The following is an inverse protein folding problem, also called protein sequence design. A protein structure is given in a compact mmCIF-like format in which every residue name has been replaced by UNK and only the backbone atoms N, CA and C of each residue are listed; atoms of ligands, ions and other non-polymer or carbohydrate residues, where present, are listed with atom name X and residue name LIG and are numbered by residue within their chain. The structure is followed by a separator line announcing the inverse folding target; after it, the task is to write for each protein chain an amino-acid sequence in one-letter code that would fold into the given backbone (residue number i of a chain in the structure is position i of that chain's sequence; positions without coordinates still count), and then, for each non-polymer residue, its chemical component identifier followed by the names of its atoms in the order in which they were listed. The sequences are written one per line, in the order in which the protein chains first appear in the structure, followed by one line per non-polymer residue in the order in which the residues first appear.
data_IF_272503414854
#
_entry.id   IF_272503414854
#
_cell.length_a   1.000
_cell.length_b   1.000
_cell.length_c   1.000
_cell.angle_alpha   90.00
_cell.angle_beta   90.00
_cell.angle_gamma   90.00
#
_symmetry.space_group_name_H-M   'P 1'
#
loop_
_entity.id
_entity.type
_entity.pdbx_description
1 polymer ?
#
# COMPACT_ATOMS: atom_id res chain seq x y z
N UNK A 1 31.25 -0.41 4.90
CA UNK A 1 31.76 -0.93 6.18
C UNK A 1 31.89 -2.59 5.73
N UNK A 2 30.77 -3.67 5.18
CA UNK A 2 30.83 -5.14 4.90
C UNK A 2 31.70 -5.57 4.02
N UNK A 3 31.81 -4.55 2.56
CA UNK A 3 32.66 -5.00 1.99
C UNK A 3 34.55 -5.23 2.79
N UNK A 4 34.85 -4.48 3.56
CA UNK A 4 36.32 -4.12 3.88
C UNK A 4 36.51 -5.51 4.80
N UNK A 5 35.22 -6.03 5.47
CA UNK A 5 34.75 -7.21 6.47
C UNK A 5 34.78 -8.85 5.89
N UNK A 6 34.70 -8.92 4.85
CA UNK A 6 34.30 -10.02 4.24
C UNK A 6 32.58 -10.40 4.45
N UNK A 7 32.00 -9.30 4.69
CA UNK A 7 30.98 -9.84 5.71
C UNK A 7 29.83 -10.30 4.06
N UNK A 8 28.60 -11.65 4.46
CA UNK A 8 27.96 -11.57 2.95
C UNK A 8 26.86 -10.13 3.26
N UNK A 9 26.49 -9.52 1.85
CA UNK A 9 25.64 -8.59 2.12
C UNK A 9 24.96 -8.43 1.59
N UNK A 10 23.39 -8.48 1.48
CA UNK A 10 21.58 -8.59 1.34
C UNK A 10 20.90 -7.24 1.03
N UNK A 11 20.53 -6.73 0.28
CA UNK A 11 20.24 -5.43 -0.03
C UNK A 11 18.38 -5.61 -0.54
N UNK A 12 17.57 -5.47 0.40
CA UNK A 12 16.14 -5.55 0.37
C UNK A 12 15.30 -3.90 -0.07
N UNK A 13 15.10 -3.82 -1.52
CA UNK A 13 14.64 -2.54 -1.88
C UNK A 13 13.87 -2.83 -2.93
N UNK A 14 12.49 -1.78 -3.11
CA UNK A 14 11.65 -1.66 -3.94
C UNK A 14 12.10 -0.75 -5.03
N UNK A 15 12.93 -0.10 -4.74
CA UNK A 15 13.64 1.07 -5.66
C UNK A 15 14.77 0.75 -6.05
N UNK A 16 14.71 0.58 -7.57
CA UNK A 16 16.16 0.19 -8.57
C UNK A 16 16.63 1.58 -8.84
N UNK A 17 15.69 2.30 -9.46
CA UNK A 17 16.35 3.79 -10.10
C UNK A 17 14.67 4.61 -9.59
N UNK A 18 15.79 5.74 -9.79
CA UNK A 18 14.34 7.23 -9.31
C UNK A 18 14.70 8.16 -10.82
N UNK A 19 13.44 8.55 -11.16
CA UNK A 19 13.54 9.29 -12.27
C UNK A 19 12.59 10.42 -11.82
N UNK A 20 13.01 10.77 -11.15
CA UNK A 20 12.35 12.84 -10.24
C UNK A 20 12.16 13.57 -11.07
N UNK A 21 13.31 14.18 -11.92
CA UNK A 21 13.58 15.22 -11.88
C UNK A 21 13.98 15.92 -13.68
N UNK A 22 13.56 16.58 -14.14
CA UNK A 22 14.12 17.20 -15.19
C UNK A 22 15.41 18.89 -15.33
N UNK A 23 16.21 19.08 -15.79
CA UNK A 23 17.34 19.88 -15.85
C UNK A 23 18.17 19.46 -15.11
N UNK A 24 19.20 20.52 -14.40
CA UNK A 24 20.12 20.32 -13.31
C UNK A 24 19.89 19.34 -12.46
N UNK A 25 19.33 19.31 -11.88
CA UNK A 25 18.52 18.53 -10.58
C UNK A 25 19.22 16.71 -11.18
N UNK A 26 18.39 16.52 -12.37
CA UNK A 26 18.76 15.28 -12.90
C UNK A 26 19.82 14.61 -12.85
N UNK A 27 20.99 15.37 -13.26
CA UNK A 27 22.40 15.14 -13.10
C UNK A 27 23.01 14.39 -11.40
N UNK A 28 22.41 15.04 -10.19
CA UNK A 28 22.82 14.55 -8.98
C UNK A 28 21.44 13.16 -8.89
N UNK A 29 20.56 13.09 -9.73
CA UNK A 29 19.53 12.25 -9.66
C UNK A 29 20.49 10.16 -10.25
N UNK A 30 21.05 10.87 -11.51
CA UNK A 30 21.59 10.13 -12.38
C UNK A 30 23.14 9.30 -11.72
N UNK A 31 24.13 10.45 -10.58
CA UNK A 31 24.71 10.34 -9.72
C UNK A 31 24.58 9.29 -8.26
N UNK A 32 23.09 9.32 -8.04
CA UNK A 32 22.52 8.66 -6.92
C UNK A 32 22.04 7.65 -7.40
N UNK A 33 21.69 7.47 -8.41
CA UNK A 33 21.13 6.15 -9.57
C UNK A 33 22.16 4.79 -9.59
N UNK A 34 23.42 5.81 -10.36
CA UNK A 34 24.78 4.74 -10.45
C UNK A 34 25.43 4.54 -9.33
N UNK A 35 25.18 5.15 -7.94
CA UNK A 35 25.73 4.56 -6.93
C UNK A 35 25.09 3.61 -5.90
N UNK A 36 23.22 3.52 -6.60
CA UNK A 36 22.29 3.26 -5.79
C UNK A 36 23.06 1.64 -6.74
N UNK A 37 23.24 1.28 -7.96
CA UNK A 37 23.45 0.49 -9.02
C UNK A 37 24.58 0.17 -8.70
N UNK A 38 25.78 0.53 -8.36
CA UNK A 38 27.23 -0.03 -7.60
C UNK A 38 26.91 -0.45 -6.58
N UNK A 39 26.21 -0.15 -5.37
CA UNK A 39 25.45 -0.50 -4.17
C UNK A 39 25.08 -2.22 -4.45
N UNK A 40 24.06 -2.05 -4.89
CA UNK A 40 23.17 -3.29 -6.18
C UNK A 40 24.59 -4.27 -5.94
N UNK A 41 25.37 -4.31 -7.43
CA UNK A 41 26.01 -4.70 -7.80
C UNK A 41 26.75 -5.78 -6.58
N UNK A 42 27.32 -5.05 -5.91
CA UNK A 42 28.54 -5.51 -4.54
C UNK A 42 27.56 -6.08 -3.38
N UNK A 43 26.34 -6.69 -3.69
CA UNK A 43 25.51 -7.19 -2.75
C UNK A 43 25.75 -8.93 -3.01
N UNK A 44 25.48 -10.04 -2.39
CA UNK A 44 25.57 -11.17 -2.98
C UNK A 44 23.92 -11.35 -2.92
N UNK A 45 22.94 -10.89 -2.62
CA UNK A 45 21.96 -11.07 -3.30
C UNK A 45 21.09 -9.50 -3.16
N UNK A 46 20.11 -9.15 -4.31
CA UNK A 46 18.88 -7.78 -3.83
C UNK A 46 17.81 -8.83 -4.04
N UNK A 47 17.10 -8.52 -3.26
CA UNK A 47 15.69 -9.14 -2.93
C UNK A 47 14.52 -7.60 -3.33
N UNK A 48 14.21 -8.56 -3.91
CA UNK A 48 12.81 -7.24 -4.91
C UNK A 48 11.55 -7.85 -4.63
N UNK A 49 11.03 -7.22 -3.51
CA UNK A 49 9.12 -7.68 -2.99
C UNK A 49 8.16 -7.31 -3.98
N UNK A 50 8.77 -7.62 -5.60
CA UNK A 50 7.66 -7.60 -6.42
C UNK A 50 7.72 -8.71 -7.03
N UNK A 51 6.97 -8.63 -8.05
CA UNK A 51 6.54 -10.12 -9.32
C UNK A 51 8.00 -9.65 -10.36
N UNK A 52 8.48 -10.44 -10.55
CA UNK A 52 9.62 -10.38 -11.43
C UNK A 52 10.23 -11.57 -11.82
N UNK A 53 11.11 -11.40 -13.00
CA UNK A 53 12.24 -12.90 -13.00
C UNK A 53 13.11 -12.66 -12.12
N UNK A 54 13.97 -13.44 -11.97
CA UNK A 54 15.29 -13.44 -11.57
C UNK A 54 16.11 -12.94 -12.59
N UNK A 55 17.44 -12.20 -12.43
CA UNK A 55 18.44 -11.64 -12.77
C UNK A 55 19.69 -11.47 -12.49
N UNK A 56 20.80 -12.62 -12.39
CA UNK A 56 21.90 -12.25 -11.92
C UNK A 56 22.07 -12.45 -10.23
N UNK A 57 22.46 -11.28 -9.50
CA UNK A 57 21.71 -11.47 -8.14
C UNK A 57 20.57 -11.00 -7.61
N UNK A 58 19.90 -10.63 -8.31
CA UNK A 58 18.73 -9.94 -7.87
C UNK A 58 17.33 -10.79 -7.98
N UNK A 59 16.66 -11.04 -6.84
CA UNK A 59 15.65 -12.34 -6.74
C UNK A 59 14.65 -11.18 -6.32
N UNK A 60 13.19 -11.73 -7.30
CA UNK A 60 11.92 -11.03 -6.77
C UNK A 60 11.30 -12.06 -5.96
N UNK A 61 10.77 -11.46 -5.01
CA UNK A 61 10.30 -12.80 -4.26
C UNK A 61 8.63 -12.82 -4.34
N UNK A 62 8.20 -11.98 -4.79
CA UNK A 62 6.80 -11.24 -4.75
C UNK A 62 6.69 -10.20 -3.85
N UNK A 63 5.09 -9.95 -3.51
CA UNK A 63 4.65 -8.78 -2.31
C UNK A 63 5.46 -9.46 -1.20
N UNK A 64 5.20 -8.25 -0.10
CA UNK A 64 5.51 -9.05 0.93
C UNK A 64 5.06 -8.12 2.14
N UNK A 65 4.12 -9.02 2.37
CA UNK A 65 2.61 -8.22 2.61
C UNK A 65 2.15 -9.06 3.94
N UNK A 66 1.54 -8.49 5.22
CA UNK A 66 1.22 -9.10 6.08
C UNK A 66 0.15 -10.72 6.27
N UNK A 67 0.64 -11.72 6.64
CA UNK A 67 -0.22 -12.85 6.53
C UNK A 67 -1.95 -12.65 7.48
N UNK A 68 -2.92 -12.76 6.70
CA UNK A 68 -4.02 -12.59 7.49
C UNK A 68 -4.22 -13.44 8.56
N UNK A 69 -5.28 -13.06 9.51
CA UNK A 69 -5.14 -13.75 10.47
C UNK A 69 -6.22 -15.56 11.01
N UNK A 70 -7.52 -15.11 9.81
CA UNK A 70 -8.14 -15.52 9.03
C UNK A 70 -8.63 -15.52 7.65
N UNK A 71 -9.29 -16.28 7.53
CA UNK A 71 -10.39 -16.27 6.15
C UNK A 71 -11.59 -14.97 6.44
N UNK A 72 -11.53 -14.19 5.07
CA UNK A 72 -12.54 -13.52 5.35
C UNK A 72 -13.81 -13.36 5.82
N UNK A 73 -14.34 -14.41 5.99
CA UNK A 73 -16.29 -14.37 6.06
C UNK A 73 -15.99 -14.15 7.92
N UNK A 74 -14.80 -14.93 8.18
CA UNK A 74 -14.39 -14.83 9.82
C UNK A 74 -13.62 -13.99 10.34
N UNK A 75 -13.51 -13.17 9.55
CA UNK A 75 -12.83 -11.60 9.84
C UNK A 75 -13.89 -10.98 10.08
N UNK A 76 -15.25 -10.67 8.79
CA UNK A 76 -16.30 -10.17 8.71
C UNK A 76 -17.23 -10.04 10.16
N UNK A 77 -17.75 -11.38 10.28
CA UNK A 77 -17.85 -11.66 11.56
C UNK A 77 -17.05 -11.12 13.13
N UNK A 78 -15.97 -11.27 13.04
CA UNK A 78 -15.09 -10.87 14.36
C UNK A 78 -14.99 -9.48 14.07
N UNK A 79 -15.59 -8.76 13.65
CA UNK A 79 -14.86 -7.06 13.34
C UNK A 79 -16.66 -6.40 13.26
N UNK A 80 -17.97 -7.35 13.48
CA UNK A 80 -18.92 -6.77 12.62
C UNK A 80 -19.12 -6.49 11.19
N UNK A 81 -18.79 -6.75 10.22
CA UNK A 81 -18.57 -5.82 9.05
C UNK A 81 -20.27 -7.02 8.48
N UNK A 82 -21.24 -6.16 8.23
CA UNK A 82 -22.73 -6.73 8.03
C UNK A 82 -22.93 -6.06 6.11
N UNK A 83 -22.57 -4.83 5.57
CA UNK A 83 -22.92 -4.16 4.69
C UNK A 83 -21.48 -4.60 4.02
N UNK A 84 -21.46 -4.02 2.62
CA UNK A 84 -20.31 -3.57 1.95
C UNK A 84 -19.81 -2.43 2.69
N UNK A 85 -18.50 -2.97 3.11
CA UNK A 85 -17.70 -1.71 3.84
C UNK A 85 -16.90 -1.30 2.48
N UNK A 86 -16.48 0.06 2.90
CA UNK A 86 -15.45 1.23 2.56
C UNK A 86 -14.69 1.50 3.57
N UNK A 87 -13.70 0.99 3.56
CA UNK A 87 -12.71 0.95 4.62
C UNK A 87 -11.82 2.44 4.28
N UNK A 88 -11.94 3.73 5.35
CA UNK A 88 -11.33 5.01 4.63
C UNK A 88 -9.53 4.75 6.03
N UNK A 89 -8.27 4.89 5.25
CA UNK A 89 -7.39 5.33 5.98
C UNK A 89 -6.30 6.36 6.04
N UNK A 90 -6.08 7.31 7.11
CA UNK A 90 -5.50 8.55 6.81
C UNK A 90 -3.80 7.97 6.73
N UNK A 91 -3.42 6.90 7.06
CA UNK A 91 -1.70 6.23 6.86
C UNK A 91 -1.13 6.83 8.42
N UNK A 92 -0.18 7.14 8.51
CA UNK A 92 0.43 7.44 9.53
C UNK A 92 0.53 8.44 10.48
N UNK A 93 0.24 9.63 9.46
CA UNK A 93 0.39 11.29 9.70
C UNK A 93 -0.96 11.65 9.08
N UNK A 94 -0.74 13.25 9.73
CA UNK A 94 -2.10 13.79 9.28
C UNK A 94 -2.44 14.35 7.85
N UNK A 95 -1.94 14.13 7.21
CA UNK A 95 -1.79 14.42 6.15
C UNK A 95 -2.98 13.88 5.09
N UNK A 96 -3.33 12.25 5.64
CA UNK A 96 -4.94 12.09 4.94
C UNK A 96 -5.88 12.66 5.78
N UNK A 97 -6.00 13.92 6.41
CA UNK A 97 -7.14 14.16 7.02
C UNK A 97 -7.82 14.55 5.56
N UNK A 98 -7.36 15.13 4.45
CA UNK A 98 -8.29 15.82 3.31
C UNK A 98 -9.17 14.09 2.53
N UNK A 99 -8.29 13.51 2.51
CA UNK A 99 -9.29 12.22 1.97
C UNK A 99 -10.67 11.70 3.17
N UNK A 100 -10.22 11.85 4.33
CA UNK A 100 -10.96 11.32 4.83
C UNK A 100 -12.25 12.25 5.22
N UNK A 101 -12.01 13.37 5.17
CA UNK A 101 -13.13 14.22 4.89
C UNK A 101 -14.01 14.69 3.51
N UNK A 102 -13.26 14.27 2.10
CA UNK A 102 -13.50 14.15 1.23
C UNK A 102 -14.59 12.85 1.04
N UNK A 103 -14.32 11.28 1.64
CA UNK A 103 -14.80 9.93 2.13
C UNK A 103 -16.14 10.09 2.72
N UNK A 104 -16.03 11.15 3.31
CA UNK A 104 -17.04 11.22 4.85
C UNK A 104 -18.17 12.27 3.95
N UNK A 105 -17.75 13.40 3.05
CA UNK A 105 -18.66 14.25 2.11
C UNK A 105 -19.22 13.68 1.24
N UNK A 106 -18.90 12.29 0.75
CA UNK A 106 -19.28 11.76 -0.44
C UNK A 106 -20.14 10.46 0.09
N UNK A 107 -20.22 9.61 1.32
CA UNK A 107 -20.62 8.90 1.19
C UNK A 107 -21.98 8.75 1.80
N UNK A 108 -22.56 9.74 2.55
CA UNK A 108 -23.89 9.98 2.36
C UNK A 108 -25.08 9.64 0.97
N UNK A 109 -24.42 10.27 -0.21
CA UNK A 109 -25.12 9.97 -1.26
C UNK A 109 -24.83 8.76 -2.13
N UNK A 110 -24.01 8.06 -1.54
CA UNK A 110 -23.80 6.37 -1.82
C UNK A 110 -24.39 5.49 -1.02
N UNK A 111 -24.50 5.74 0.02
CA UNK A 111 -24.98 4.80 1.16
C UNK A 111 -26.24 3.69 1.09
N UNK A 112 -27.36 4.10 0.22
CA UNK A 112 -28.15 3.73 0.19
C UNK A 112 -28.03 2.70 -1.18
N UNK A 113 -27.39 3.37 -1.77
CA UNK A 113 -27.29 2.65 -3.46
C UNK A 113 -26.87 1.65 -3.59
N UNK A 114 -25.36 1.57 -2.26
CA UNK A 114 -24.72 0.36 -2.40
C UNK A 114 -24.66 -0.28 -1.44
N UNK A 115 -25.68 -0.13 0.04
CA UNK A 115 -25.72 -1.03 1.20
C UNK A 115 -24.71 -0.85 1.22
N UNK A 116 -24.16 0.20 2.28
CA UNK A 116 -22.57 0.71 2.49
C UNK A 116 -22.60 1.28 3.79
N UNK A 117 -21.42 0.85 4.80
CA UNK A 117 -21.03 1.22 5.51
C UNK A 117 -19.31 1.64 5.49
N UNK A 118 -19.82 3.24 6.18
CA UNK A 118 -18.29 3.74 6.00
C UNK A 118 -17.47 3.62 7.27
N UNK A 119 -16.50 3.25 7.11
CA UNK A 119 -15.21 2.57 8.59
C UNK A 119 -14.30 3.41 7.83
N UNK A 120 -13.67 4.15 9.47
CA UNK A 120 -12.73 5.16 9.18
C UNK A 120 -11.24 4.50 9.89
N UNK A 121 -9.94 4.38 9.91
CA UNK A 121 -9.32 4.23 10.56
C UNK A 121 -7.95 5.38 10.60
N UNK A 122 -7.92 6.56 11.17
CA UNK A 122 -7.76 7.52 11.21
C UNK A 122 -6.10 7.53 11.11
N UNK A 123 -5.52 6.34 11.94
CA UNK A 123 -4.30 6.44 12.18
C UNK A 123 -3.91 7.08 13.23
N UNK A 124 -2.45 7.41 13.81
CA UNK A 124 -1.99 7.50 15.48
C UNK A 124 -2.01 9.44 15.27
N UNK A 125 -2.00 10.34 14.34
CA UNK A 125 -1.88 11.37 14.40
C UNK A 125 -3.36 12.27 13.95
N UNK A 126 -4.45 11.80 13.76
CA UNK A 126 -5.72 11.81 13.16
C UNK A 126 -6.76 12.04 14.76
N UNK A 127 -7.69 12.57 15.18
CA UNK A 127 -8.49 12.39 16.14
C UNK A 127 -9.83 12.46 15.46
N UNK A 128 -10.89 12.10 15.17
CA UNK A 128 -12.22 11.99 14.61
C UNK A 128 -13.28 12.24 15.72
N UNK A 129 -14.26 12.86 15.46
CA UNK A 129 -15.37 12.30 16.82
C UNK A 129 -16.20 11.68 16.21
N UNK A 130 -16.92 10.88 17.51
CA UNK A 130 -17.86 10.00 16.98
C UNK A 130 -18.93 10.47 15.94
N UNK A 131 -19.33 9.68 15.10
CA UNK A 131 -20.86 9.96 13.97
C UNK A 131 -21.18 9.35 13.85
N UNK A 132 -22.92 8.93 13.38
CA UNK A 132 -23.68 8.40 12.90
C UNK A 132 -23.15 8.10 11.63
N UNK A 133 -22.74 8.44 10.87
CA UNK A 133 -22.54 8.72 9.60
C UNK A 133 -21.16 7.86 8.77
N UNK A 134 -20.55 7.05 10.17
CA UNK A 134 -19.04 6.17 9.75
C UNK A 134 -18.64 5.71 11.26
N UNK A 135 -18.46 4.88 11.39
CA UNK A 135 -17.36 4.00 12.49
C UNK A 135 -16.19 4.33 12.37
N UNK A 136 -15.86 4.79 13.94
CA UNK A 136 -14.57 5.11 14.19
C UNK A 136 -13.55 4.16 14.39
N UNK A 137 -12.72 3.38 14.14
CA UNK A 137 -11.87 2.40 15.04
C UNK A 137 -10.85 2.92 15.34
N UNK A 138 -10.37 4.10 15.52
CA UNK A 138 -9.39 5.25 15.78
C UNK A 138 -8.16 3.84 15.33
N UNK A 139 -6.73 3.91 16.03
CA UNK A 139 -5.65 3.17 15.94
C UNK A 139 -6.23 1.78 16.08
N UNK A 140 -5.43 1.14 14.59
CA UNK A 140 -5.42 -0.67 15.10
C UNK A 140 -4.06 -1.10 14.38
N UNK A 141 -3.85 -2.43 15.32
CA UNK A 141 -2.92 -2.60 15.14
C UNK A 141 -2.62 -3.93 13.83
N UNK A 142 -3.69 -4.61 13.54
CA UNK A 142 -4.26 -5.20 12.16
C UNK A 142 -4.89 -5.09 10.99
N UNK A 143 -4.19 -3.59 10.58
CA UNK A 143 -5.31 -2.88 9.70
C UNK A 143 -5.06 -4.10 8.21
N UNK A 144 -4.34 -5.06 8.21
CA UNK A 144 -4.35 -5.84 7.09
C UNK A 144 -5.74 -6.85 7.14
N UNK A 145 -6.05 -7.28 8.42
CA UNK A 145 -7.12 -7.79 8.37
C UNK A 145 -8.56 -7.32 8.00
N UNK A 146 -8.63 -5.95 8.32
CA UNK A 146 -9.10 -5.26 7.80
C UNK A 146 -9.33 -4.19 6.45
N UNK A 147 -8.44 -4.09 5.78
CA UNK A 147 -7.71 -4.67 4.53
C UNK A 147 -8.66 -5.63 3.25
N UNK A 148 -7.85 -7.00 4.20
CA UNK A 148 -9.02 -7.99 3.49
C UNK A 148 -10.43 -8.48 3.57
N UNK A 149 -11.06 -7.50 4.28
CA UNK A 149 -12.19 -8.01 5.33
C UNK A 149 -12.86 -6.85 4.57
N UNK A 150 -12.52 -5.74 4.18
CA UNK A 150 -13.08 -4.80 3.05
C UNK A 150 -13.73 -4.89 1.86
N UNK A 151 -14.90 -4.20 1.41
CA UNK A 151 -15.28 -4.27 0.09
C UNK A 151 -14.77 -3.53 -1.01
N UNK A 152 -14.01 -2.24 0.18
CA UNK A 152 -13.54 -1.54 -0.92
C UNK A 152 -11.99 -0.52 -0.25
N UNK A 153 -11.24 -0.23 0.04
CA UNK A 153 -9.74 0.07 0.56
C UNK A 153 -9.87 1.94 -0.15
N UNK A 154 -9.80 3.00 0.36
CA UNK A 154 -9.73 4.18 0.01
C UNK A 154 -8.30 4.26 1.05
N UNK A 155 -7.43 4.91 0.40
CA UNK A 155 -6.36 5.30 1.01
C UNK A 155 -5.11 6.26 0.48
N UNK A 156 -4.01 7.06 1.12
CA UNK A 156 -3.27 7.72 0.65
C UNK A 156 -1.78 6.71 0.05
N UNK A 157 -1.95 6.86 -0.98
CA UNK A 157 -0.74 5.84 -1.74
C UNK A 157 0.19 5.70 -1.29
N UNK A 158 0.09 4.76 0.12
CA UNK A 158 1.25 4.24 0.71
C UNK A 158 1.71 2.82 0.60
N UNK A 159 2.89 2.42 0.20
CA UNK A 159 3.35 1.36 -0.54
C UNK A 159 2.81 0.15 0.24
N UNK A 160 2.67 0.08 1.61
CA UNK A 160 2.37 -1.17 2.13
C UNK A 160 0.12 -1.65 2.26
N UNK A 161 -0.26 -0.28 2.27
CA UNK A 161 -1.62 -0.45 1.87
C UNK A 161 -1.78 -1.03 0.61
N UNK A 162 -1.07 -0.25 -0.48
CA UNK A 162 -1.03 -0.65 -1.82
C UNK A 162 -1.23 -2.04 -2.31
N UNK A 163 0.33 -2.69 -1.36
CA UNK A 163 0.39 -4.07 -1.59
C UNK A 163 -0.33 -5.10 -1.17
N UNK A 164 -0.62 -4.55 0.20
CA UNK A 164 -1.78 -5.57 0.94
C UNK A 164 -3.22 -5.53 0.35
N UNK A 165 -3.63 -4.38 -0.26
CA UNK A 165 -4.93 -4.33 -0.92
C UNK A 165 -4.70 -5.35 -2.43
N UNK A 166 -3.68 -5.20 -2.89
CA UNK A 166 -3.62 -5.83 -4.19
C UNK A 166 -3.24 -7.36 -4.02
N UNK A 167 -2.60 -7.63 -2.81
CA UNK A 167 -2.29 -8.82 -2.62
C UNK A 167 -3.27 -9.97 -2.44
N UNK A 168 -4.11 -9.15 -1.71
CA UNK A 168 -5.40 -9.69 -0.87
C UNK A 168 -6.26 -9.61 -1.63
N UNK A 169 -6.46 -9.28 -3.35
CA UNK A 169 -7.14 -9.15 -4.55
C UNK A 169 -8.44 -7.83 -3.85
N UNK A 170 -8.80 -6.68 -2.45
CA UNK A 170 -9.72 -6.19 -2.11
C UNK A 170 -8.91 -5.08 -3.22
N UNK A 171 -10.39 -4.40 -3.75
CA UNK A 171 -10.19 -3.60 -4.60
C UNK A 171 -9.77 -1.80 -3.61
N UNK A 172 -9.23 -0.82 -4.35
CA UNK A 172 -8.49 -0.08 -4.01
C UNK A 172 -8.77 1.01 -4.76
N UNK A 173 -8.89 2.58 -3.90
CA UNK A 173 -8.46 3.72 -4.59
C UNK A 173 -7.52 4.37 -3.52
N UNK A 174 -6.44 4.96 -4.57
CA UNK A 174 -5.10 5.09 -4.06
C UNK A 174 -4.68 6.64 -4.59
N UNK A 175 -5.09 7.98 -3.22
CA UNK A 175 -4.67 9.33 -3.65
C UNK A 175 -3.54 9.34 -3.49
N UNK A 176 -2.44 10.16 -3.83
CA UNK A 176 -1.33 10.80 -3.57
C UNK A 176 -1.63 11.93 -3.02
N UNK A 177 -0.73 12.10 -2.21
CA UNK A 177 -0.76 13.77 -1.68
C UNK A 177 -0.12 14.15 -2.69
N UNK A 178 -0.43 15.15 -2.73
CA UNK A 178 -0.06 16.21 -3.91
C UNK A 178 1.18 16.79 -3.82
N UNK A 179 2.29 16.78 -4.77
CA UNK A 179 3.64 17.34 -4.70
C UNK A 179 4.35 16.03 -4.36
N UNK A 180 3.90 15.10 -3.98
CA UNK A 180 4.44 14.20 -3.12
C UNK A 180 5.49 13.04 -3.87
N UNK A 181 6.44 12.93 -4.66
CA UNK A 181 7.00 12.65 -6.00
C UNK A 181 6.61 10.84 -5.71
N UNK A 182 6.88 9.87 -4.80
CA UNK A 182 7.05 8.67 -4.58
C UNK A 182 5.23 8.01 -4.24
N UNK A 183 4.64 9.18 -3.64
CA UNK A 183 3.31 8.57 -4.20
C UNK A 183 2.69 8.53 -4.92
N UNK A 184 3.00 9.69 -5.65
CA UNK A 184 2.19 9.97 -7.31
C UNK A 184 2.86 9.25 -8.06
N UNK A 185 4.37 8.44 -8.07
CA UNK A 185 4.65 7.79 -8.71
C UNK A 185 3.45 6.12 -8.37
N UNK A 186 3.89 5.85 -7.24
CA UNK A 186 3.14 4.44 -6.92
C UNK A 186 1.38 4.28 -6.61
N UNK A 187 0.61 5.68 -6.99
CA UNK A 187 -0.77 5.64 -7.35
C UNK A 187 -0.63 5.55 -8.96
N UNK A 188 -0.13 6.08 -9.85
CA UNK A 188 -0.05 5.96 -10.70
C UNK A 188 0.14 4.61 -12.01
N UNK A 189 0.70 3.42 -10.86
CA UNK A 189 0.53 2.15 -11.65
C UNK A 189 -0.29 1.87 -10.98
N UNK A 190 -1.47 2.11 -10.46
CA UNK A 190 -3.10 2.01 -10.32
C UNK A 190 -3.98 2.32 -10.97
N UNK A 191 -3.15 3.98 -11.76
CA UNK A 191 -3.96 4.40 -12.73
C UNK A 191 -4.82 5.80 -11.42
N UNK A 192 -4.42 5.69 -10.29
CA UNK A 192 -4.57 7.01 -10.00
C UNK A 192 -3.98 8.24 -10.12
N UNK A 193 -4.49 9.48 -9.55
CA UNK A 193 -3.77 10.62 -9.45
C UNK A 193 -3.98 11.51 -8.22
N UNK A 194 -3.63 12.65 -8.17
CA UNK A 194 -4.63 13.23 -6.83
C UNK A 194 -5.89 13.79 -7.02
N UNK A 195 -5.95 14.53 -8.28
CA UNK A 195 -7.35 14.83 -9.42
C UNK A 195 -8.45 14.07 -8.95
N UNK A 196 -8.20 12.75 -8.86
CA UNK A 196 -8.93 11.25 -8.47
C UNK A 196 -9.57 11.59 -7.09
N UNK A 197 -9.58 12.79 -6.52
CA UNK A 197 -10.39 12.77 -5.23
C UNK A 197 -11.62 13.24 -5.39
N UNK A 198 -11.13 14.21 -6.46
CA UNK A 198 -12.91 14.80 -6.97
C UNK A 198 -13.67 14.65 -7.32
N UNK A 199 -13.27 13.33 -8.04
CA UNK A 199 -14.39 12.05 -8.48
C UNK A 199 -14.40 10.96 -8.13
N UNK A 200 -14.13 10.96 -6.34
CA UNK A 200 -14.16 10.04 -5.56
C UNK A 200 -15.26 9.17 -5.34
N UNK A 201 -16.54 9.77 -5.56
CA UNK A 201 -18.03 9.14 -5.72
C UNK A 201 -18.34 8.14 -6.47
N UNK A 202 -17.78 8.66 -7.68
CA UNK A 202 -18.16 8.10 -9.13
C UNK A 202 -16.83 6.95 -8.63
N UNK A 203 -15.49 6.98 -8.54
CA UNK A 203 -14.42 5.83 -8.28
C UNK A 203 -14.66 4.49 -7.30
N UNK A 204 -16.02 5.29 -6.07
CA UNK A 204 -16.30 4.14 -5.42
C UNK A 204 -16.96 3.10 -5.73
N UNK A 205 -18.16 3.71 -6.90
CA UNK A 205 -19.35 3.10 -7.46
C UNK A 205 -18.47 2.23 -8.56
N UNK A 206 -17.40 2.48 -9.03
CA UNK A 206 -16.78 1.77 -10.28
C UNK A 206 -15.98 0.45 -9.39
N UNK A 207 -15.40 1.15 -8.22
CA UNK A 207 -14.39 -0.13 -7.76
C UNK A 207 -15.29 -0.90 -6.51
N UNK A 208 -16.51 -1.14 -6.03
CA UNK A 208 -16.53 -1.22 -4.64
C UNK A 208 -17.32 -2.54 -5.68
N UNK A 209 -17.32 -4.11 -5.13
CA UNK A 209 -17.10 -5.34 -5.50
C UNK A 209 -16.34 -6.00 -6.39
N UNK A 210 -15.57 -5.19 -7.06
CA UNK A 210 -14.21 -5.49 -7.65
C UNK A 210 -13.30 -6.45 -7.49
N UNK A 211 -13.38 -7.19 -6.75
CA UNK A 211 -12.32 -8.17 -5.89
C UNK A 211 -11.70 -8.86 -6.80
N UNK A 212 -10.40 -9.07 -6.88
CA UNK A 212 -9.28 -9.98 -7.48
C UNK A 212 -9.13 -11.39 -6.51
N UNK A 213 -8.85 -12.61 -7.16
CA UNK A 213 -8.24 -13.47 -6.83
C UNK A 213 -7.16 -13.47 -5.68
N UNK A 214 -6.78 -13.74 -4.39
CA UNK A 214 -5.57 -13.07 -3.47
C UNK A 214 -4.54 -13.64 -4.55
N UNK A 215 -3.28 -13.02 -4.50
CA UNK A 215 -2.41 -13.41 -4.78
C UNK A 215 -1.26 -14.45 -4.05
N UNK A 216 0.07 -14.57 -4.39
CA UNK A 216 0.99 -15.15 -3.42
C UNK A 216 1.33 -14.46 -2.68
N UNK A 217 1.21 -14.56 -1.25
CA UNK A 217 1.59 -13.60 -0.04
C UNK A 217 3.02 -14.35 0.40
N UNK A 218 3.58 -15.33 0.29
CA UNK A 218 5.03 -16.07 0.45
C UNK A 218 6.35 -15.02 0.01
N UNK A 219 6.06 -13.97 -0.33
CA UNK A 219 7.23 -12.96 -0.44
C UNK A 219 8.16 -12.91 0.65
N UNK A 220 7.43 -12.93 2.02
CA UNK A 220 8.56 -12.75 2.96
C UNK A 220 9.24 -13.97 3.45
N UNK A 221 8.63 -14.99 3.03
CA UNK A 221 9.30 -16.34 3.21
C UNK A 221 10.42 -16.94 2.37
N UNK A 222 9.97 -16.51 1.30
CA UNK A 222 11.07 -16.55 0.04
C UNK A 222 12.49 -15.59 0.35
N UNK A 223 12.10 -14.29 0.74
CA UNK A 223 12.81 -13.29 0.76
C UNK A 223 13.99 -13.72 2.40
N UNK A 224 13.12 -14.55 3.72
CA UNK A 224 13.83 -15.32 4.00
C UNK A 224 14.88 -16.52 4.16
N UNK A 225 14.49 -17.02 3.15
CA UNK A 225 15.16 -18.71 2.79
C UNK A 225 16.01 -18.30 1.66
N UNK A 226 16.43 -17.25 1.03
CA UNK A 226 17.41 -16.24 0.78
C UNK A 226 18.25 -15.78 1.41
N UNK A 227 18.20 -15.34 2.34
CA UNK A 227 18.77 -14.65 3.68
C UNK A 227 19.66 -15.89 4.05
N UNK A 228 19.06 -16.83 4.75
CA UNK A 228 19.19 -18.14 5.39
C UNK A 228 20.16 -18.94 4.43
N UNK A 229 20.66 -18.68 3.13
CA UNK A 229 21.66 -19.21 2.30
C UNK A 229 22.89 -18.83 2.63
N UNK A 230 22.90 -17.85 2.97
CA UNK A 230 24.15 -17.08 3.27
C UNK A 230 24.64 -16.79 4.71
N UNK A 231 23.66 -17.78 5.57
CA UNK A 231 24.13 -17.83 6.86
C UNK A 231 24.89 -19.00 7.17
#
# INVERSE_FOLDING_TARGET
VGNKMGQRRVLITDITETRFTNGLASIIEKKMNKLMHNIMQTCDYVIIPEIGDDRGNIRYVGPVVRQVSADRNTLRKRIGFRKNVILVTGGGTDAGKYLIQKAIEVHPSLQSKLDSELIIVPGPSLRLPDSREYRNLGFVNNMHDLIYAADLVISLAGRSTMDESMAYGTPGIFIPIKNHFEQEQGAARFGFKYEDIFRLAYLIEEKIGCRSNTMDMKGAARAAKIISMLM
#
